data_IF_245433511857
#
_entry.id   IF_245433511857
#
_cell.length_a   1.000
_cell.length_b   1.000
_cell.length_c   1.000
_cell.angle_alpha   90.00
_cell.angle_beta   90.00
_cell.angle_gamma   90.00
#
_symmetry.space_group_name_H-M   'P 1'
#
loop_
_entity.id
_entity.type
_entity.pdbx_description
1 polymer ?
#
# COMPACT_ATOMS: atom_id res chain seq x y z
N UNK A 1 -8.62 11.12 17.83
CA UNK A 1 -9.34 9.82 18.09
C UNK A 1 -8.48 8.83 18.68
N UNK A 2 -9.05 8.32 19.66
CA UNK A 2 -8.23 7.69 20.67
C UNK A 2 -8.47 5.74 19.95
N UNK A 3 -7.05 5.55 19.41
CA UNK A 3 -7.11 4.41 18.61
C UNK A 3 -7.63 3.54 19.49
N UNK A 4 -8.34 2.28 19.06
CA UNK A 4 -8.78 0.86 19.69
C UNK A 4 -7.78 0.14 19.69
N UNK A 5 -7.73 -0.49 20.98
CA UNK A 5 -6.73 -1.38 21.26
C UNK A 5 -7.11 -2.95 20.44
N UNK A 6 -6.70 -3.39 19.89
CA UNK A 6 -7.02 -4.77 19.45
C UNK A 6 -5.16 -5.94 20.00
N UNK A 7 -6.52 -6.93 21.09
CA UNK A 7 -5.63 -7.50 21.37
C UNK A 7 -5.44 -8.86 20.76
N UNK A 8 -3.81 -9.96 20.96
CA UNK A 8 -3.45 -10.47 20.07
C UNK A 8 -2.85 -11.70 20.62
N UNK A 9 -2.80 -13.04 19.76
CA UNK A 9 -2.04 -14.36 20.84
C UNK A 9 -1.33 -14.15 20.77
N UNK A 10 -0.13 -14.68 21.69
CA UNK A 10 1.31 -14.71 22.11
C UNK A 10 2.29 -15.56 20.78
N UNK A 11 1.27 -16.40 20.18
CA UNK A 11 2.27 -16.40 19.11
C UNK A 11 2.52 -15.63 17.61
N UNK A 12 1.38 -15.05 17.81
CA UNK A 12 1.19 -13.65 16.74
C UNK A 12 1.94 -12.85 17.44
N UNK A 13 2.43 -12.40 18.45
CA UNK A 13 3.29 -11.15 18.77
C UNK A 13 4.73 -11.29 18.95
N UNK A 14 5.11 -13.06 18.82
CA UNK A 14 6.49 -13.30 18.54
C UNK A 14 6.66 -12.84 17.30
N UNK A 15 5.83 -13.33 16.12
CA UNK A 15 6.20 -13.66 14.81
C UNK A 15 5.84 -12.34 14.57
N UNK A 16 5.06 -11.06 14.81
CA UNK A 16 4.97 -9.46 14.66
C UNK A 16 6.94 -9.03 15.41
N UNK A 17 7.24 -9.72 16.37
CA UNK A 17 8.67 -9.26 16.95
C UNK A 17 9.63 -9.40 16.08
N UNK A 18 9.37 -10.72 15.68
CA UNK A 18 10.07 -11.20 13.96
C UNK A 18 10.48 -10.57 12.87
N UNK A 19 9.68 -9.99 12.23
CA UNK A 19 9.59 -8.61 11.25
C UNK A 19 8.09 -9.13 10.58
N UNK A 20 7.32 -9.74 11.03
CA UNK A 20 6.35 -10.12 10.42
C UNK A 20 5.58 -9.25 10.40
N UNK A 21 4.36 -8.78 9.61
CA UNK A 21 3.55 -7.58 9.25
C UNK A 21 1.84 -8.32 9.17
N UNK A 22 1.80 -8.81 9.15
CA UNK A 22 0.93 -9.63 9.77
C UNK A 22 0.05 -10.20 10.58
N UNK A 23 -1.12 -10.18 11.19
CA UNK A 23 -1.87 -10.43 11.91
C UNK A 23 -3.26 -11.29 11.38
N UNK A 24 -3.08 -12.22 11.54
CA UNK A 24 -4.54 -13.55 10.93
C UNK A 24 -5.51 -13.12 11.96
N UNK A 25 -6.78 -13.47 11.35
CA UNK A 25 -8.16 -13.36 11.98
C UNK A 25 -8.13 -14.05 13.41
N UNK A 26 -7.41 -15.44 12.96
CA UNK A 26 -7.68 -16.62 13.87
C UNK A 26 -6.54 -16.26 14.97
N UNK A 27 -5.05 -14.93 14.68
CA UNK A 27 -4.59 -14.72 15.49
C UNK A 27 -5.00 -13.59 16.69
N UNK A 28 -6.00 -13.36 16.35
CA UNK A 28 -7.01 -12.15 17.80
C UNK A 28 -7.58 -12.71 18.86
N UNK A 29 -7.50 -12.28 19.98
CA UNK A 29 -8.02 -12.54 20.95
C UNK A 29 -9.65 -12.73 21.10
N UNK A 30 -10.22 -11.31 20.60
CA UNK A 30 -11.56 -11.00 20.07
C UNK A 30 -11.60 -10.85 18.76
N UNK A 31 -12.87 -12.27 18.25
CA UNK A 31 -13.18 -12.41 16.76
C UNK A 31 -13.77 -11.23 16.09
N UNK A 32 -12.71 -11.19 14.74
CA UNK A 32 -12.63 -9.63 13.90
C UNK A 32 -13.86 -8.76 14.31
N UNK A 33 -15.14 -9.84 14.06
CA UNK A 33 -16.63 -9.46 13.70
C UNK A 33 -16.82 -8.98 15.22
N UNK A 34 -16.52 -9.37 16.42
CA UNK A 34 -17.35 -8.66 17.52
C UNK A 34 -16.15 -7.39 17.50
N UNK A 35 -15.51 -7.11 17.21
CA UNK A 35 -14.57 -5.80 17.96
C UNK A 35 -15.38 -4.34 17.45
N UNK A 36 -16.33 -4.39 15.95
CA UNK A 36 -16.99 -3.62 15.88
C UNK A 36 -16.29 -2.59 15.39
N UNK A 37 -15.05 -2.75 14.88
CA UNK A 37 -14.53 -1.56 13.61
C UNK A 37 -14.82 -1.79 12.22
N UNK A 38 -14.82 -0.82 11.19
CA UNK A 38 -14.54 -0.65 9.75
C UNK A 38 -13.48 -1.25 9.23
N UNK A 39 -13.92 -1.50 8.13
CA UNK A 39 -12.46 -2.08 7.07
C UNK A 39 -11.61 -0.70 7.32
N UNK A 40 -10.65 -0.65 6.90
CA UNK A 40 -9.46 0.30 7.06
C UNK A 40 -9.40 1.11 7.87
N UNK A 41 -10.01 0.71 9.35
CA UNK A 41 -9.73 1.39 10.45
C UNK A 41 -8.43 1.53 11.06
N UNK A 42 -7.75 2.59 11.47
CA UNK A 42 -6.35 2.58 12.49
C UNK A 42 -6.22 2.31 14.02
N UNK A 43 -5.70 1.35 14.16
CA UNK A 43 -6.09 0.38 15.67
C UNK A 43 -4.47 0.34 16.36
N UNK A 44 -4.32 -0.15 17.37
CA UNK A 44 -3.25 -0.38 17.70
C UNK A 44 -3.32 -1.47 18.33
N UNK A 45 -2.11 -2.52 18.12
CA UNK A 45 -1.91 -3.55 18.80
C UNK A 45 -1.36 -3.82 20.75
N UNK A 46 -1.87 -4.83 21.13
CA UNK A 46 -1.38 -5.06 22.35
C UNK A 46 -0.94 -6.98 22.48
N UNK A 47 -0.48 -7.75 23.00
CA UNK A 47 0.20 -8.75 23.13
C UNK A 47 0.40 -8.96 24.90
N UNK A 48 -0.58 -9.27 25.64
CA UNK A 48 -0.05 -9.62 27.00
C UNK A 48 -0.39 -8.45 27.59
N UNK A 49 -0.68 -7.49 27.26
CA UNK A 49 -1.06 -5.81 27.94
C UNK A 49 0.30 -5.27 27.65
N UNK A 50 1.51 -5.51 26.79
CA UNK A 50 2.29 -4.60 25.86
C UNK A 50 1.73 -4.10 24.87
N UNK A 51 1.92 -3.06 24.64
CA UNK A 51 1.78 -2.54 23.15
C UNK A 51 3.16 -3.43 21.95
N UNK A 52 2.16 -3.45 20.82
CA UNK A 52 3.38 -3.87 19.64
C UNK A 52 2.99 -3.66 18.78
N UNK A 53 2.74 -2.46 18.04
CA UNK A 53 2.54 -1.56 17.05
C UNK A 53 1.35 -1.08 16.63
N UNK A 54 1.20 -0.80 15.60
CA UNK A 54 -0.10 0.23 15.28
C UNK A 54 -0.62 -0.47 13.54
N UNK A 55 -1.38 -0.44 13.78
CA UNK A 55 -1.77 -1.17 11.68
C UNK A 55 -3.04 -0.50 11.28
N UNK A 56 -3.68 -1.11 10.18
CA UNK A 56 -5.12 -1.09 9.70
C UNK A 56 -6.00 -1.96 9.99
N UNK A 57 -6.72 -2.06 10.39
CA UNK A 57 -7.96 -3.22 10.59
C UNK A 57 -9.08 -3.69 9.60
N UNK A 58 -8.95 -5.11 9.19
CA UNK A 58 -10.32 -5.36 8.07
C UNK A 58 -10.79 -6.23 8.98
N UNK A 59 -12.31 -6.58 9.33
CA UNK A 59 -12.81 -7.89 10.19
C UNK A 59 -13.05 -8.98 9.01
N UNK A 60 -13.11 -8.68 7.78
CA UNK A 60 -13.34 -9.44 6.50
C UNK A 60 -12.46 -10.35 6.19
N UNK A 61 -11.28 -9.75 6.26
CA UNK A 61 -9.72 -10.56 5.58
C UNK A 61 -9.54 -11.46 6.78
N UNK A 62 -8.48 -12.51 6.20
CA UNK A 62 -7.76 -13.46 6.68
C UNK A 62 -6.71 -12.70 7.27
N UNK A 63 -6.61 -11.64 6.45
CA UNK A 63 -5.28 -10.95 7.39
C UNK A 63 -6.01 -9.90 8.28
N UNK A 64 -6.37 -10.04 9.28
CA UNK A 64 -7.08 -8.85 9.59
C UNK A 64 -6.92 -7.96 10.54
N UNK A 65 -5.10 -7.58 10.29
CA UNK A 65 -4.47 -6.33 10.57
C UNK A 65 -2.91 -6.48 9.76
N UNK A 66 -2.71 -5.66 8.91
CA UNK A 66 -1.61 -5.28 8.50
C UNK A 66 -1.00 -4.26 9.02
N UNK A 67 0.23 -4.80 9.75
CA UNK A 67 1.17 -3.75 10.80
C UNK A 67 1.67 -2.74 9.73
N UNK A 68 1.51 -1.26 10.97
CA UNK A 68 2.40 -0.52 9.73
C UNK A 68 3.96 0.35 9.93
N UNK A 69 3.54 0.10 11.81
CA UNK A 69 4.16 0.44 12.81
C UNK A 69 4.52 -0.03 13.42
N UNK A 70 5.48 -0.48 14.26
CA UNK A 70 6.30 -0.50 15.73
C UNK A 70 6.09 0.07 16.95
N UNK A 71 6.29 1.22 16.36
CA UNK A 71 6.59 2.47 17.78
C UNK A 71 4.80 2.76 18.11
N UNK A 72 4.68 2.40 19.55
CA UNK A 72 3.48 2.43 20.09
C UNK A 72 3.26 3.88 20.12
N UNK A 73 3.50 4.72 19.76
CA UNK A 73 3.34 6.22 19.98
C UNK A 73 3.35 6.74 18.22
N UNK A 74 3.39 6.10 17.09
CA UNK A 74 3.58 6.55 15.55
C UNK A 74 2.41 6.49 15.18
N UNK A 75 2.31 7.79 15.07
CA UNK A 75 0.75 8.88 14.21
C UNK A 75 0.99 8.10 13.04
N UNK A 76 -0.07 7.57 12.36
CA UNK A 76 -0.38 7.37 11.11
C UNK A 76 -0.94 8.27 9.89
N UNK A 77 0.01 9.30 10.01
CA UNK A 77 -1.18 10.67 9.45
C UNK A 77 -0.30 10.62 7.94
N UNK A 78 -0.65 11.96 7.56
CA UNK A 78 0.50 12.13 6.02
C UNK A 78 1.68 12.59 6.31
N UNK A 79 2.18 12.90 7.47
CA UNK A 79 3.70 13.27 7.63
C UNK A 79 4.13 11.47 7.94
N UNK A 80 3.37 10.68 8.69
CA UNK A 80 4.07 9.11 8.39
C UNK A 80 4.47 8.49 7.07
N UNK A 81 3.12 8.55 6.23
CA UNK A 81 3.51 8.29 5.09
C UNK A 81 4.57 9.09 3.83
N UNK A 82 4.40 10.20 4.06
CA UNK A 82 5.55 10.95 3.30
C UNK A 82 7.05 10.44 3.59
N UNK A 83 7.15 9.89 4.84
CA UNK A 83 8.63 9.58 5.29
C UNK A 83 8.55 7.86 4.95
N UNK A 84 7.27 7.28 5.22
CA UNK A 84 7.34 5.84 4.27
C UNK A 84 7.45 5.74 2.92
N UNK A 85 7.13 6.62 2.32
CA UNK A 85 7.09 6.92 0.69
C UNK A 85 8.79 7.17 0.36
N UNK A 86 9.29 8.23 0.91
CA UNK A 86 10.41 8.51 0.52
C UNK A 86 11.67 7.08 1.14
N UNK A 87 11.58 6.58 2.35
CA UNK A 87 12.41 5.47 2.64
C UNK A 87 12.25 4.60 1.22
N UNK A 88 10.92 4.21 0.34
CA UNK A 88 10.73 3.55 -0.44
C UNK A 88 11.47 4.02 -1.87
N UNK A 89 11.67 5.27 -1.70
CA UNK A 89 12.10 5.89 -3.03
C UNK A 89 13.69 5.52 -2.94
N UNK A 90 14.31 6.43 -1.85
CA UNK A 90 15.53 6.18 -1.31
C UNK A 90 15.98 4.65 -1.62
N UNK A 91 15.51 3.80 -1.88
CA UNK A 91 16.15 2.36 -2.11
C UNK A 91 16.07 2.12 -3.78
N UNK A 92 15.46 3.16 -4.58
CA UNK A 92 15.47 2.97 -5.64
C UNK A 92 16.38 4.09 -6.60
N UNK A 93 17.17 4.79 -5.66
CA UNK A 93 18.18 5.56 -6.11
C UNK A 93 19.16 5.14 -7.15
N UNK A 94 19.59 3.60 -6.34
CA UNK A 94 20.72 3.26 -7.02
C UNK A 94 20.20 2.50 -8.52
N UNK A 95 18.57 2.49 -8.81
CA UNK A 95 18.60 2.19 -10.20
C UNK A 95 18.60 2.63 -10.94
N UNK A 96 19.23 1.92 -12.08
CA UNK A 96 19.95 2.76 -13.84
C UNK A 96 18.89 3.72 -14.36
N UNK A 97 17.74 3.40 -14.36
CA UNK A 97 16.52 4.10 -14.83
C UNK A 97 15.75 4.43 -13.36
N UNK A 98 15.51 5.08 -12.58
CA UNK A 98 14.38 5.32 -11.47
C UNK A 98 12.85 5.63 -11.86
N UNK A 99 13.40 6.32 -13.29
CA UNK A 99 11.64 6.88 -14.35
C UNK A 99 11.00 5.73 -15.08
N UNK A 100 11.58 4.53 -14.96
CA UNK A 100 10.84 3.54 -15.49
C UNK A 100 11.09 2.60 -14.54
N UNK A 101 10.70 2.07 -13.15
CA UNK A 101 10.53 1.07 -12.20
C UNK A 101 9.24 1.39 -11.10
N UNK A 102 9.13 0.19 -10.35
CA UNK A 102 8.68 -0.14 -9.51
C UNK A 102 8.82 0.97 -7.86
N UNK A 103 7.93 1.93 -7.91
CA UNK A 103 8.23 3.26 -6.68
C UNK A 103 8.25 2.49 -5.88
N UNK A 104 6.95 1.72 -5.37
CA UNK A 104 6.70 0.88 -4.45
C UNK A 104 6.27 -0.73 -4.23
N UNK A 105 6.17 -1.40 -3.39
CA UNK A 105 6.08 -2.78 -3.45
C UNK A 105 5.42 -3.20 -2.02
N UNK A 106 4.24 -2.62 -1.88
CA UNK A 106 3.06 -3.14 -0.64
C UNK A 106 4.36 -2.79 0.85
N UNK A 107 4.22 -4.52 1.13
CA UNK A 107 4.65 -4.62 2.54
C UNK A 107 5.99 -4.44 2.41
N UNK A 108 6.85 -4.56 1.06
CA UNK A 108 8.23 -4.73 1.11
C UNK A 108 8.75 -3.36 1.57
N UNK A 109 8.10 -2.35 0.96
CA UNK A 109 8.31 -1.27 1.53
C UNK A 109 7.69 -0.38 2.82
N UNK A 110 7.32 -1.27 3.75
CA UNK A 110 6.27 -0.66 5.04
C UNK A 110 5.57 -0.08 4.45
N UNK A 111 4.67 -0.31 3.15
CA UNK A 111 3.32 0.27 2.69
C UNK A 111 1.92 -0.94 2.37
N UNK A 112 2.21 -1.53 2.90
CA UNK A 112 1.21 -2.94 2.99
C UNK A 112 -0.19 -2.32 1.50
N UNK A 113 -0.63 -2.97 0.80
CA UNK A 113 -1.58 -2.80 0.05
C UNK A 113 -1.03 -1.45 -0.86
N UNK A 114 0.13 -0.96 -1.05
CA UNK A 114 0.49 -0.40 -2.02
C UNK A 114 1.19 -0.71 -2.96
N UNK A 115 1.06 -0.66 -4.54
CA UNK A 115 1.81 -0.32 -5.57
C UNK A 115 2.00 0.63 -5.81
N UNK A 116 2.90 1.24 -6.63
CA UNK A 116 3.08 2.41 -7.24
C UNK A 116 4.31 1.90 -8.24
N UNK A 117 4.01 2.22 -9.58
CA UNK A 117 4.89 2.27 -10.74
C UNK A 117 5.00 3.65 -11.35
N UNK A 118 6.08 3.62 -12.24
CA UNK A 118 6.54 4.52 -12.71
C UNK A 118 7.09 4.83 -13.76
N UNK A 119 6.36 5.03 -14.98
CA UNK A 119 6.73 5.30 -16.53
C UNK A 119 6.93 6.55 -16.90
N UNK A 120 7.88 7.21 -16.74
CA UNK A 120 8.46 8.58 -17.20
C UNK A 120 7.49 9.20 -15.89
N UNK A 121 6.41 10.16 -16.80
CA UNK A 121 5.69 11.13 -16.02
C UNK A 121 4.31 10.28 -15.97
N UNK A 122 4.28 9.29 -16.25
CA UNK A 122 3.08 8.75 -16.12
C UNK A 122 3.29 7.79 -14.64
N UNK A 123 2.32 7.83 -13.32
CA UNK A 123 2.25 7.14 -12.41
C UNK A 123 1.23 6.14 -12.43
N UNK A 124 1.51 5.09 -12.17
CA UNK A 124 0.47 3.98 -12.31
C UNK A 124 0.26 3.41 -10.66
N UNK A 125 -0.75 3.60 -9.51
CA UNK A 125 -0.96 3.04 -8.65
C UNK A 125 -1.92 1.80 -8.47
N UNK A 126 -2.01 1.28 -7.20
CA UNK A 126 -2.79 0.33 -6.44
C UNK A 126 -2.47 0.46 -5.50
N UNK A 127 -3.98 0.42 -4.76
CA UNK A 127 -4.80 0.28 -3.10
C UNK A 127 -5.10 -1.10 -2.95
N UNK A 128 -4.72 -2.01 -2.62
CA UNK A 128 -5.25 -3.27 -2.71
C UNK A 128 -5.54 -3.74 -1.23
N UNK A 129 -5.92 -2.79 0.13
CA UNK A 129 -6.17 -2.99 1.31
C UNK A 129 -6.90 -1.64 1.36
N UNK A 130 -8.43 -2.14 2.32
CA UNK A 130 -9.13 -1.29 2.90
C UNK A 130 -8.25 0.34 3.69
N UNK A 131 -7.53 -0.25 4.85
CA UNK A 131 -6.72 1.26 4.94
C UNK A 131 -5.61 1.91 4.11
N UNK A 132 -4.81 0.96 3.15
CA UNK A 132 -4.66 2.06 2.01
C UNK A 132 -5.34 2.42 1.31
N UNK A 133 -6.43 2.18 0.66
CA UNK A 133 -7.24 2.79 -0.03
C UNK A 133 -7.94 4.37 0.78
N UNK A 134 -8.21 3.98 1.99
CA UNK A 134 -8.77 5.31 3.02
C UNK A 134 -7.63 6.36 2.98
N UNK A 135 -6.22 5.80 2.42
CA UNK A 135 -5.50 7.13 2.94
C UNK A 135 -5.04 7.62 1.05
N UNK A 136 -5.70 7.23 0.50
CA UNK A 136 -5.69 7.67 -0.74
C UNK A 136 -5.55 9.05 -0.86
N UNK A 137 -6.71 9.89 -0.44
CA UNK A 137 -6.34 11.19 -0.37
C UNK A 137 -5.23 12.51 0.03
N UNK A 138 -4.66 11.56 1.16
CA UNK A 138 -3.33 11.72 1.66
C UNK A 138 -1.97 11.47 0.66
N UNK A 139 -1.61 10.20 0.13
CA UNK A 139 -0.98 10.00 -0.75
C UNK A 139 -1.40 10.69 -2.37
N UNK A 140 -2.32 11.15 -2.95
CA UNK A 140 -2.97 11.86 -3.86
C UNK A 140 -1.85 13.20 -3.79
N UNK A 141 -1.94 14.40 -2.26
CA UNK A 141 -1.58 15.02 -1.86
C UNK A 141 0.27 15.15 -2.20
N UNK A 142 0.33 13.89 -1.29
CA UNK A 142 2.29 13.71 -1.23
C UNK A 142 2.66 13.54 -2.64
N UNK A 143 2.39 12.43 -3.60
CA UNK A 143 2.54 12.33 -4.71
C UNK A 143 2.22 13.40 -5.47
N UNK A 144 1.61 14.55 -5.80
CA UNK A 144 1.27 15.49 -6.68
C UNK A 144 2.36 16.70 -6.26
N UNK A 145 2.75 16.85 -5.34
CA UNK A 145 4.26 17.71 -4.28
C UNK A 145 5.18 17.03 -5.19
N UNK A 146 5.34 15.83 -4.84
CA UNK A 146 6.61 14.83 -5.41
C UNK A 146 6.91 15.19 -6.45
N UNK A 147 5.58 14.87 -7.94
CA UNK A 147 5.51 14.64 -8.95
C UNK A 147 4.62 15.28 -9.96
N UNK A 148 5.05 16.50 -9.70
CA UNK A 148 4.21 17.91 -10.20
C UNK A 148 3.78 18.11 -11.44
N UNK A 149 4.69 17.14 -11.98
CA UNK A 149 4.64 17.55 -13.84
C UNK A 149 3.83 15.85 -14.25
N UNK A 150 3.52 14.83 -13.53
CA UNK A 150 2.72 13.39 -13.59
C UNK A 150 1.42 13.46 -13.85
N UNK A 151 1.24 12.34 -14.78
CA UNK A 151 -0.54 11.92 -14.42
C UNK A 151 -0.29 10.71 -13.36
N UNK A 152 -1.40 10.81 -12.36
CA UNK A 152 -1.26 9.26 -12.10
C UNK A 152 -2.80 9.18 -12.54
N UNK A 153 -2.88 7.72 -12.70
CA UNK A 153 -3.94 6.34 -12.66
C UNK A 153 -3.70 5.66 -11.71
N UNK A 154 -5.04 5.21 -11.07
CA UNK A 154 -5.33 4.39 -9.79
C UNK A 154 -5.71 3.19 -11.07
N UNK A 155 -5.46 2.16 -10.95
CA UNK A 155 -5.43 1.06 -11.80
C UNK A 155 -5.78 0.12 -10.28
N UNK A 156 -6.82 0.19 -9.90
CA UNK A 156 -7.68 -0.48 -8.56
C UNK A 156 -8.57 -1.44 -9.20
N UNK A 157 -7.94 -2.63 -9.84
CA UNK A 157 -8.84 -3.86 -10.01
C UNK A 157 -8.06 -5.26 -9.50
N UNK A 158 -8.64 -5.85 -9.54
CA UNK A 158 -8.07 -7.27 -9.28
C UNK A 158 -8.18 -8.17 -7.81
N UNK A 159 -8.33 -9.02 -7.65
CA UNK A 159 -8.65 -10.19 -6.90
C UNK A 159 -8.32 -9.76 -5.40
N UNK A 160 -7.33 -8.72 -5.06
CA UNK A 160 -6.80 -8.56 -4.20
C UNK A 160 -8.00 -7.50 -2.86
N UNK A 161 -8.45 -6.34 -4.27
CA UNK A 161 -9.26 -5.54 -3.78
C UNK A 161 -11.23 -5.70 -3.91
N UNK A 162 -11.21 -6.81 -3.98
CA UNK A 162 -12.44 -7.64 -4.29
C UNK A 162 -12.19 -8.51 -2.67
N UNK A 163 -11.32 -9.31 -2.62
CA UNK A 163 -11.19 -9.67 -1.03
C UNK A 163 -11.05 -8.71 0.22
N UNK A 164 -10.89 -7.31 -0.10
CA UNK A 164 -11.13 -6.56 0.63
C UNK A 164 -12.12 -5.78 1.02
N UNK A 165 -13.29 -6.08 -0.03
CA UNK A 165 -14.45 -5.51 -0.16
C UNK A 165 -14.62 -4.21 -1.12
N UNK A 166 -13.43 -4.03 -1.73
CA UNK A 166 -13.63 -2.49 -2.64
C UNK A 166 -13.85 -2.49 -3.58
N UNK A 167 -14.46 -1.18 -4.19
CA UNK A 167 -15.17 -1.82 -5.53
C UNK A 167 -13.80 -1.13 -6.44
N UNK A 168 -13.78 -1.96 -7.65
CA UNK A 168 -12.72 -1.81 -8.35
C UNK A 168 -12.98 -0.97 -9.88
N UNK A 169 -12.28 -0.31 -9.92
CA UNK A 169 -12.16 1.05 -10.86
C UNK A 169 -10.95 1.77 -11.14
N UNK A 170 -11.10 2.02 -12.88
CA UNK A 170 -9.78 2.73 -13.27
C UNK A 170 -10.20 4.22 -13.57
N UNK A 171 -9.68 5.02 -12.81
CA UNK A 171 -9.79 6.14 -12.50
C UNK A 171 -8.22 7.05 -12.78
N UNK A 172 -8.63 7.97 -13.07
CA UNK A 172 -7.38 9.22 -13.65
C UNK A 172 -7.31 10.39 -12.12
N UNK A 173 -6.65 10.09 -11.34
CA UNK A 173 -6.90 11.46 -10.50
C UNK A 173 -6.36 12.43 -10.49
N UNK A 174 -5.28 13.13 -11.58
CA UNK A 174 -5.22 13.93 -12.34
C UNK A 174 -3.95 13.48 -13.43
N UNK A 175 -4.01 14.78 -14.34
CA UNK A 175 -3.10 14.71 -15.14
C UNK A 175 -4.03 14.29 -16.58
N UNK A 176 -3.21 14.48 -18.04
CA UNK A 176 -3.45 13.80 -18.60
C UNK A 176 -2.97 12.46 -19.26
N UNK A 177 -4.02 11.10 -19.71
CA UNK A 177 -3.73 10.33 -20.01
C UNK A 177 -3.86 9.42 -21.86
N UNK A 178 -2.91 9.51 -22.00
CA UNK A 178 -3.14 8.96 -23.19
C UNK A 178 -3.06 7.29 -23.43
N UNK A 179 -3.89 7.06 -24.81
CA UNK A 179 -4.09 5.65 -24.65
C UNK A 179 -2.95 4.80 -24.92
N UNK A 180 -2.24 5.09 -25.56
CA UNK A 180 -0.75 4.22 -25.27
C UNK A 180 0.66 4.83 -24.64
N UNK A 181 1.11 4.58 -23.89
CA UNK A 181 2.28 5.07 -23.70
C UNK A 181 3.33 4.54 -23.39
N UNK A 182 4.41 5.14 -24.02
CA UNK A 182 5.85 4.31 -24.28
C UNK A 182 6.61 3.80 -23.11
N UNK A 183 7.26 2.52 -23.04
CA UNK A 183 7.86 2.31 -22.00
C UNK A 183 9.45 2.20 -23.10
N UNK A 184 10.54 2.58 -22.26
CA UNK A 184 11.97 2.25 -22.93
C UNK A 184 12.25 1.74 -21.77
N UNK A 185 13.08 0.41 -22.14
CA UNK A 185 13.72 -0.72 -21.32
C UNK A 185 15.18 -1.38 -21.99
N UNK A 186 16.26 -1.11 -21.55
CA UNK A 186 17.47 -1.72 -22.17
C UNK A 186 17.59 -0.91 -23.70
N UNK A 187 17.44 0.02 -23.97
CA UNK A 187 17.60 0.89 -25.36
C UNK A 187 16.24 0.42 -26.49
N UNK A 188 15.47 -0.89 -25.60
CA UNK A 188 14.01 -1.10 -26.55
C UNK A 188 13.04 -0.13 -26.38
N UNK A 189 12.06 0.28 -26.76
CA UNK A 189 10.60 1.16 -27.06
C UNK A 189 9.78 0.05 -26.96
N UNK A 190 8.97 0.09 -25.90
CA UNK A 190 7.61 -0.42 -26.31
C UNK A 190 6.18 0.43 -25.67
N UNK A 191 5.26 0.14 -26.06
CA UNK A 191 4.42 0.89 -25.90
C UNK A 191 2.91 -0.11 -25.38
N UNK A 192 2.63 0.27 -24.68
CA UNK A 192 1.10 -0.29 -23.55
C UNK A 192 -0.02 0.59 -23.27
N UNK A 193 -1.02 0.10 -23.15
CA UNK A 193 -2.28 0.98 -22.47
C UNK A 193 -2.49 0.52 -21.15
N UNK A 194 -2.13 1.72 -20.60
CA UNK A 194 -2.38 1.81 -19.06
C UNK A 194 -3.54 1.43 -18.81
N UNK A 195 -4.67 1.48 -19.11
CA UNK A 195 -5.94 1.83 -19.00
C UNK A 195 -6.91 -0.07 -19.09
N UNK A 196 -6.12 -0.49 -20.23
CA UNK A 196 -6.08 -1.76 -20.38
C UNK A 196 -5.19 -3.26 -20.50
N UNK A 197 -4.05 -2.49 -20.43
CA UNK A 197 -3.23 -3.63 -19.82
C UNK A 197 -3.26 -4.75 -18.60
N UNK A 198 -2.81 -5.62 -18.57
CA UNK A 198 -2.70 -5.92 -17.39
C UNK A 198 -2.27 -5.98 -15.73
N UNK A 199 -2.61 -6.04 -15.04
CA UNK A 199 -1.50 -5.53 -13.48
C UNK A 199 -1.32 -3.91 -13.43
N UNK A 200 -0.31 -3.32 -13.53
CA UNK A 200 0.21 -1.59 -14.14
C UNK A 200 0.31 -1.62 -15.50
N UNK A 201 -0.24 -2.60 -16.40
CA UNK A 201 0.33 -2.66 -17.80
C UNK A 201 1.51 -3.07 -18.43
N UNK A 202 2.74 -2.85 -17.14
CA UNK A 202 4.02 -3.37 -17.84
C UNK A 202 4.54 -4.27 -16.29
N UNK A 203 5.42 -5.66 -16.45
CA UNK A 203 5.98 -6.15 -15.82
C UNK A 203 7.20 -5.69 -15.29
N UNK A 204 7.54 -4.81 -14.14
CA UNK A 204 9.27 -4.58 -13.91
C UNK A 204 9.48 -5.97 -13.27
N UNK A 205 8.68 -7.16 -12.81
CA UNK A 205 9.29 -8.37 -12.33
C UNK A 205 10.09 -9.23 -13.12
N UNK A 206 10.18 -8.83 -14.96
CA UNK A 206 10.60 -9.57 -15.73
C UNK A 206 12.19 -8.83 -16.31
N UNK A 207 12.31 -7.53 -15.84
CA UNK A 207 13.12 -7.02 -15.80
C UNK A 207 14.77 -7.44 -16.18
N UNK A 208 14.99 -8.66 -14.97
CA UNK A 208 16.43 -8.83 -15.11
C UNK A 208 16.19 -11.00 -15.71
#
# INVERSE_FOLDING_TARGET
MSELPIEIKSTAGRRLRQGHLWVYANELVTPPGRLGLAAGAQVSLSCAGKSVGRGYFNPNSLIAVRVLDRQIDAVLDEDWLERRLQQALDLRQGLADPTHARLVHGEADGLPGLILDRFDQLLVAQSGTAGMDAMRPALEAILRRRFPRSTLLWRNIGPARRAEGLQEAVEVAWGELAELHPVVEHGYRFWFSPRAGQKTGWFYDQRD
#
